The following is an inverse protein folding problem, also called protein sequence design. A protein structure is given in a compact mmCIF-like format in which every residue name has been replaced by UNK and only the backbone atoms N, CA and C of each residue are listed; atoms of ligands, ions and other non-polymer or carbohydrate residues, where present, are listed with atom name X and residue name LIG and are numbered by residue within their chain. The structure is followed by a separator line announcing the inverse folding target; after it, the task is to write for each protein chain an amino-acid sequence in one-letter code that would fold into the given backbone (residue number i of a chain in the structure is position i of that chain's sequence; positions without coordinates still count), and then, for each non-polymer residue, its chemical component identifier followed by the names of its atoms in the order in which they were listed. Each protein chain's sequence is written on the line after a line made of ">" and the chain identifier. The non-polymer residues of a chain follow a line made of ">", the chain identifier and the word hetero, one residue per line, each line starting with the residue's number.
data_IF_193686606485
#
_entry.id   IF_193686606485
#
_cell.length_a   1.000
_cell.length_b   1.000
_cell.length_c   1.000
_cell.angle_alpha   90.00
_cell.angle_beta   90.00
_cell.angle_gamma   90.00
#
_symmetry.space_group_name_H-M   'P 1'
#
loop_
_entity.id
_entity.type
_entity.pdbx_description
1 polymer ?
#
# COMPACT_ATOMS: atom_id res chain seq x y z
N UNK A 1 14.03 -21.18 17.67
CA UNK A 1 13.58 -21.16 17.06
C UNK A 1 13.94 -19.64 15.96
N UNK A 2 13.76 -19.86 14.99
CA UNK A 2 14.74 -19.66 13.62
C UNK A 2 14.97 -18.02 13.75
N UNK A 3 14.32 -17.29 14.34
CA UNK A 3 14.39 -15.87 14.87
C UNK A 3 15.24 -15.73 15.38
N UNK A 4 15.22 -15.95 16.72
CA UNK A 4 15.98 -15.55 18.24
C UNK A 4 17.70 -16.48 17.15
N UNK A 5 17.55 -17.68 16.88
CA UNK A 5 18.95 -18.15 16.88
C UNK A 5 19.37 -16.93 15.11
N UNK A 6 19.05 -16.35 14.75
CA UNK A 6 19.31 -15.35 13.78
C UNK A 6 19.05 -13.96 13.93
N UNK A 7 19.64 -13.44 15.11
CA UNK A 7 19.44 -12.15 15.84
C UNK A 7 20.22 -11.10 15.21
N UNK A 8 19.95 -10.04 15.09
CA UNK A 8 18.96 -9.47 15.09
C UNK A 8 17.79 -9.95 13.81
N UNK A 9 16.56 -10.10 14.35
CA UNK A 9 15.79 -10.13 13.08
C UNK A 9 14.21 -9.46 13.01
N UNK A 10 13.82 -9.72 12.30
CA UNK A 10 12.57 -8.54 11.71
C UNK A 10 11.57 -9.49 11.07
N UNK A 11 10.36 -10.24 11.62
CA UNK A 11 9.38 -10.85 11.34
C UNK A 11 7.92 -10.39 10.62
N UNK A 12 7.72 -10.13 9.74
CA UNK A 12 7.43 -9.35 8.84
C UNK A 12 5.84 -9.64 8.46
N UNK A 13 4.34 -9.72 9.20
CA UNK A 13 3.49 -10.06 8.74
C UNK A 13 2.18 -9.46 8.24
N UNK A 14 1.77 -9.53 6.80
CA UNK A 14 0.79 -9.20 6.01
C UNK A 14 -0.41 -9.62 6.12
N UNK A 15 -1.20 -8.79 5.87
CA UNK A 15 -3.11 -9.10 6.24
C UNK A 15 -3.00 -10.18 7.42
N UNK A 16 -2.66 -9.41 8.51
CA UNK A 16 -2.70 -10.07 9.95
C UNK A 16 -4.41 -10.84 10.43
N UNK A 17 -5.11 -9.82 10.29
CA UNK A 17 -6.32 -9.54 10.34
C UNK A 17 -7.15 -10.97 9.44
N UNK A 18 -6.81 -11.51 8.32
CA UNK A 18 -7.04 -12.97 7.91
C UNK A 18 -7.32 -13.93 8.60
N UNK A 19 -5.84 -13.70 9.85
CA UNK A 19 -5.51 -15.01 11.07
C UNK A 19 -6.15 -14.23 12.13
N UNK A 20 -6.11 -12.80 12.54
CA UNK A 20 -6.26 -12.82 13.73
C UNK A 20 -7.46 -12.12 13.96
N UNK A 21 -8.65 -12.02 13.40
CA UNK A 21 -9.75 -11.15 13.60
C UNK A 21 -10.66 -11.67 14.73
N UNK A 22 -11.59 -10.91 15.42
CA UNK A 22 -12.21 -11.32 16.85
C UNK A 22 -12.93 -12.57 16.10
N UNK A 23 -13.12 -13.38 16.88
CA UNK A 23 -13.77 -14.34 17.19
C UNK A 23 -15.53 -14.40 17.09
N UNK A 24 -15.71 -15.14 15.65
CA UNK A 24 -16.59 -15.55 15.47
C UNK A 24 -17.47 -16.51 15.98
N UNK A 25 -19.01 -16.39 15.90
CA UNK A 25 -19.58 -17.87 17.18
C UNK A 25 -20.05 -19.42 16.33
N UNK A 26 -18.99 -19.18 14.76
CA UNK A 26 -19.42 -19.98 14.01
C UNK A 26 -17.75 -20.22 13.98
N UNK A 27 -16.84 -20.04 14.34
CA UNK A 27 -15.45 -20.09 13.78
C UNK A 27 -15.11 -21.58 14.24
N UNK A 28 -14.62 -21.88 13.44
CA UNK A 28 -13.67 -23.27 12.84
C UNK A 28 -12.75 -23.59 14.56
N UNK A 29 -12.52 -24.82 14.64
CA UNK A 29 -11.74 -25.01 15.72
C UNK A 29 -10.60 -24.87 15.45
N UNK A 30 -10.17 -25.38 14.07
CA UNK A 30 -8.50 -25.00 13.57
C UNK A 30 -8.14 -23.50 13.81
N UNK A 31 -9.00 -22.79 12.99
CA UNK A 31 -8.83 -21.32 12.91
C UNK A 31 -8.35 -20.57 14.44
N UNK A 32 -9.04 -21.55 15.98
CA UNK A 32 -9.21 -21.30 16.79
C UNK A 32 -8.10 -21.85 17.83
N UNK A 33 -7.44 -22.31 17.29
CA UNK A 33 -6.12 -23.53 17.62
C UNK A 33 -4.79 -22.64 17.46
N UNK A 34 -5.12 -22.43 16.02
CA UNK A 34 -4.49 -21.54 14.89
C UNK A 34 -3.73 -19.92 15.91
N UNK A 35 -4.83 -19.52 16.15
CA UNK A 35 -5.01 -18.16 16.65
C UNK A 35 -4.25 -18.04 18.08
N UNK A 36 -4.73 -19.38 18.71
CA UNK A 36 -3.99 -20.10 20.19
C UNK A 36 -1.98 -20.03 20.08
N UNK A 37 -2.07 -20.54 18.95
CA UNK A 37 -0.54 -20.99 18.60
C UNK A 37 0.24 -19.73 18.51
N UNK A 38 -0.47 -19.43 17.45
CA UNK A 38 0.29 -17.40 17.11
C UNK A 38 0.61 -17.06 18.38
N UNK A 39 -0.36 -16.80 19.67
CA UNK A 39 -0.17 -16.04 20.61
C UNK A 39 1.32 -16.46 21.83
N UNK A 40 0.94 -17.41 21.57
CA UNK A 40 1.88 -18.76 22.20
C UNK A 40 3.15 -18.02 21.79
N UNK A 41 3.52 -18.49 20.26
CA UNK A 41 4.83 -18.15 19.54
C UNK A 41 5.20 -16.86 19.44
N UNK A 42 4.37 -16.03 19.32
CA UNK A 42 4.36 -14.16 19.50
C UNK A 42 4.94 -14.20 21.10
N UNK A 43 4.64 -14.38 22.04
CA UNK A 43 5.37 -14.32 23.39
C UNK A 43 6.28 -14.93 23.80
N UNK A 44 6.39 -15.80 22.82
CA UNK A 44 7.60 -16.83 23.39
C UNK A 44 9.20 -16.05 22.64
N UNK A 45 8.62 -15.23 21.70
CA UNK A 45 9.43 -14.71 21.05
C UNK A 45 9.54 -13.14 21.35
N UNK A 46 8.58 -12.73 22.42
CA UNK A 46 9.05 -11.21 22.57
C UNK A 46 9.09 -11.13 24.05
N UNK A 47 9.39 -12.47 24.69
CA UNK A 47 9.19 -12.38 25.87
C UNK A 47 11.13 -12.11 26.95
N UNK A 48 12.18 -12.43 26.07
CA UNK A 48 13.48 -12.30 26.52
C UNK A 48 13.71 -10.61 26.07
N UNK A 49 14.02 -9.64 27.11
CA UNK A 49 14.18 -8.55 26.92
C UNK A 49 15.71 -8.41 26.06
N UNK A 50 16.70 -9.70 26.09
CA UNK A 50 17.72 -9.61 25.40
C UNK A 50 17.64 -10.23 23.63
N UNK A 51 16.59 -10.43 23.25
CA UNK A 51 16.25 -11.14 22.41
C UNK A 51 16.30 -9.55 21.09
N UNK A 52 16.83 -9.43 20.08
CA UNK A 52 16.89 -8.37 19.04
C UNK A 52 15.44 -8.94 17.87
N UNK A 53 14.59 -9.19 18.37
CA UNK A 53 13.41 -9.93 17.25
C UNK A 53 12.34 -8.65 17.42
N UNK A 54 12.22 -8.25 16.08
CA UNK A 54 10.89 -7.48 16.25
C UNK A 54 9.68 -7.59 15.33
N UNK A 55 9.00 -7.78 16.01
CA UNK A 55 7.67 -8.47 15.03
C UNK A 55 6.88 -6.74 14.36
N UNK A 56 6.31 -7.28 13.11
CA UNK A 56 5.81 -5.75 12.24
C UNK A 56 4.24 -6.74 11.69
N UNK A 57 3.07 -6.24 12.90
CA UNK A 57 1.83 -6.81 11.40
C UNK A 57 1.48 -5.30 10.93
N UNK A 58 0.92 -5.69 9.74
CA UNK A 58 0.21 -5.04 8.63
C UNK A 58 -1.18 -5.69 8.34
N UNK A 59 -2.02 -4.70 8.34
CA UNK A 59 -3.42 -4.90 7.96
C UNK A 59 -4.70 -3.29 7.51
N UNK A 60 -5.20 -3.95 6.85
CA UNK A 60 -6.31 -3.17 6.15
C UNK A 60 -7.75 -2.38 7.20
N UNK A 61 -7.54 -3.41 8.25
CA UNK A 61 -8.98 -3.32 9.18
C UNK A 61 -8.54 -3.74 10.39
N UNK A 62 -7.90 -2.66 11.16
CA UNK A 62 -7.57 -2.80 12.40
C UNK A 62 -8.34 -2.87 13.93
N UNK A 63 -9.73 -3.07 12.99
CA UNK A 63 -10.72 -2.52 13.87
C UNK A 63 -11.56 -4.44 14.26
N UNK A 64 -10.93 -5.38 13.08
CA UNK A 64 -11.84 -6.48 12.96
C UNK A 64 -10.56 -7.53 14.01
N UNK A 65 -9.13 -6.61 14.54
CA UNK A 65 -8.09 -7.74 15.19
C UNK A 65 -8.77 -8.01 16.18
N UNK A 66 -8.66 -9.20 16.89
CA UNK A 66 -8.88 -9.96 18.54
C UNK A 66 -7.18 -8.73 19.21
N UNK A 67 -8.60 -8.44 20.67
CA UNK A 67 -7.73 -7.10 21.83
C UNK A 67 -6.59 -7.95 22.11
N UNK A 68 -6.41 -9.50 22.37
CA UNK A 68 -5.31 -10.19 22.18
C UNK A 68 -4.08 -10.14 21.45
N UNK A 69 -4.30 -9.53 20.55
CA UNK A 69 -3.51 -9.74 19.47
C UNK A 69 -2.79 -7.68 19.43
N UNK A 70 -3.97 -6.68 19.82
CA UNK A 70 -3.68 -5.88 19.84
C UNK A 70 -3.26 -5.25 21.02
N UNK A 71 -3.07 -6.08 22.22
CA UNK A 71 -2.08 -5.97 23.33
C UNK A 71 -0.78 -6.49 23.03
N UNK A 72 -1.04 -7.27 22.33
CA UNK A 72 0.59 -7.20 22.05
C UNK A 72 1.14 -6.51 20.76
N UNK A 73 0.61 -5.84 19.86
CA UNK A 73 1.41 -4.93 19.07
C UNK A 73 1.10 -3.68 19.63
N UNK A 74 1.91 -3.05 20.73
CA UNK A 74 1.21 -1.91 21.06
C UNK A 74 1.68 -0.78 20.33
N UNK A 75 2.69 -0.47 19.61
CA UNK A 75 3.02 0.31 18.92
C UNK A 75 2.31 0.27 17.74
N UNK A 76 1.35 1.10 17.26
CA UNK A 76 0.48 1.35 16.03
C UNK A 76 0.83 2.53 15.17
N UNK A 77 0.98 2.31 13.78
CA UNK A 77 1.43 2.91 13.05
C UNK A 77 0.74 2.92 11.78
N UNK A 78 0.25 4.04 11.95
CA UNK A 78 -1.10 4.59 10.53
C UNK A 78 -0.24 5.25 9.34
N UNK A 79 -0.31 4.71 8.61
CA UNK A 79 0.32 4.84 7.03
C UNK A 79 -1.23 5.95 6.13
N UNK A 80 -0.94 6.91 6.38
CA UNK A 80 -2.03 7.67 5.81
C UNK A 80 -1.83 7.48 4.15
N UNK A 81 -3.21 7.88 3.17
CA UNK A 81 -3.06 8.12 2.01
C UNK A 81 -2.04 9.26 1.73
N UNK A 82 -0.98 9.32 0.41
CA UNK A 82 -0.38 10.48 0.47
C UNK A 82 -0.57 11.60 0.01
N UNK A 83 0.07 12.61 0.57
CA UNK A 83 -0.18 14.06 0.21
C UNK A 83 0.06 14.54 -0.90
N UNK A 84 -0.19 16.07 -1.28
CA UNK A 84 0.08 16.71 -2.74
C UNK A 84 1.96 16.68 -3.25
N UNK A 85 2.86 16.25 -1.79
CA UNK A 85 4.38 16.37 -2.17
C UNK A 85 4.54 15.06 -2.22
N UNK A 86 4.27 14.09 -1.12
CA UNK A 86 4.52 12.70 -1.77
C UNK A 86 4.01 12.39 -2.86
N UNK A 87 2.73 12.63 -3.86
CA UNK A 87 1.89 12.33 -4.92
C UNK A 87 2.73 12.72 -5.89
N UNK A 88 3.77 14.03 -6.00
CA UNK A 88 4.34 15.06 -6.81
C UNK A 88 5.72 13.79 -6.71
N UNK A 89 5.67 13.37 -5.94
CA UNK A 89 7.48 12.40 -5.60
C UNK A 89 7.25 11.10 -6.24
N UNK A 90 5.94 10.51 -6.04
CA UNK A 90 6.07 9.37 -6.38
C UNK A 90 5.64 9.58 -7.89
N UNK A 91 4.64 10.30 -8.57
CA UNK A 91 4.51 10.49 -9.92
C UNK A 91 5.65 10.62 -10.47
N UNK A 92 7.18 11.26 -10.33
CA UNK A 92 8.29 11.49 -10.66
C UNK A 92 9.02 10.03 -10.49
N UNK A 93 8.81 9.77 -9.82
CA UNK A 93 9.44 8.35 -9.46
C UNK A 93 8.75 7.18 -10.45
N UNK A 94 8.12 7.03 -10.73
CA UNK A 94 7.34 6.18 -11.74
C UNK A 94 7.56 6.11 -13.11
N UNK A 95 8.04 7.61 -13.39
CA UNK A 95 7.85 7.99 -14.71
C UNK A 95 10.11 7.92 -15.11
N UNK A 96 10.53 7.14 -14.05
CA UNK A 96 11.76 7.38 -14.17
C UNK A 96 12.18 6.19 -15.24
N UNK A 97 13.37 6.59 -15.99
CA UNK A 97 13.35 5.96 -17.19
C UNK A 97 12.53 6.07 -18.28
N UNK A 98 11.55 6.49 -18.03
CA UNK A 98 10.86 6.71 -19.30
C UNK A 98 10.97 8.43 -19.84
N UNK A 99 10.82 8.66 -21.45
CA UNK A 99 10.70 9.58 -21.93
C UNK A 99 9.27 10.42 -21.95
N UNK A 100 9.63 11.59 -20.97
CA UNK A 100 8.25 12.30 -21.07
C UNK A 100 7.94 13.95 -20.98
N UNK A 101 7.28 15.21 -21.14
CA UNK A 101 7.54 16.08 -21.66
C UNK A 101 6.65 17.11 -20.76
N UNK A 102 6.82 16.50 -19.38
CA UNK A 102 6.41 17.21 -18.25
C UNK A 102 6.82 18.68 -17.53
N UNK A 103 6.45 19.96 -17.13
CA UNK A 103 7.35 20.48 -16.51
C UNK A 103 6.73 19.99 -15.05
N UNK A 104 7.57 20.99 -14.11
CA UNK A 104 7.13 21.29 -12.71
C UNK A 104 6.07 21.48 -12.26
N UNK A 105 5.41 22.60 -12.98
CA UNK A 105 4.12 22.68 -13.16
C UNK A 105 2.85 21.91 -13.55
N UNK A 106 3.20 20.89 -14.05
CA UNK A 106 2.18 19.95 -14.56
C UNK A 106 2.26 18.30 -13.27
N UNK A 107 3.54 18.66 -12.85
CA UNK A 107 3.55 17.90 -12.35
C UNK A 107 2.71 18.14 -10.69
N UNK A 108 3.02 19.39 -10.60
CA UNK A 108 1.65 20.08 -9.48
C UNK A 108 0.48 19.99 -9.41
N UNK A 109 0.13 20.29 -10.77
CA UNK A 109 -0.81 20.30 -11.22
C UNK A 109 -1.71 18.51 -11.12
N UNK A 110 -1.11 18.02 -11.41
CA UNK A 110 -1.15 16.20 -11.57
C UNK A 110 -1.30 15.78 -9.96
N UNK A 111 -0.41 16.34 -9.27
CA UNK A 111 -0.68 16.46 -7.60
C UNK A 111 -1.90 16.78 -6.98
N UNK A 112 -2.11 17.58 -7.08
CA UNK A 112 -3.81 18.38 -6.88
C UNK A 112 -5.15 17.36 -7.63
N UNK A 113 -4.78 17.10 -8.58
CA UNK A 113 -5.83 16.20 -9.43
C UNK A 113 -6.11 14.96 -9.16
N UNK A 114 -5.08 14.20 -8.35
CA UNK A 114 -5.06 13.20 -8.00
C UNK A 114 -5.01 12.78 -6.01
N UNK A 115 -5.89 14.13 -6.10
CA UNK A 115 -6.50 13.73 -5.25
C UNK A 115 -7.26 12.44 -4.14
N UNK A 116 -6.92 12.24 -2.70
CA UNK A 116 -7.58 11.13 -2.96
C UNK A 116 -6.85 9.42 -3.56
N UNK A 117 -5.91 9.22 -4.35
CA UNK A 117 -5.06 8.43 -4.74
C UNK A 117 -4.58 7.74 -3.85
N UNK A 118 -4.08 6.20 -3.90
CA UNK A 118 -3.23 5.59 -3.31
C UNK A 118 -2.05 5.55 -4.14
N UNK A 119 -0.96 5.00 -3.87
CA UNK A 119 0.45 4.72 -4.45
C UNK A 119 0.15 3.83 -4.72
N UNK A 120 -0.70 2.37 -4.99
CA UNK A 120 -1.02 2.05 -6.20
C UNK A 120 -1.75 2.18 -7.66
N UNK A 121 -2.69 3.15 -6.89
CA UNK A 121 -3.24 3.89 -8.18
C UNK A 121 -2.78 5.14 -8.74
N UNK A 122 -1.88 5.58 -8.54
CA UNK A 122 -0.82 6.84 -8.77
C UNK A 122 -0.22 5.82 -9.86
N UNK A 123 0.75 4.41 -9.56
CA UNK A 123 1.32 3.56 -10.37
C UNK A 123 0.32 2.92 -11.23
N UNK A 124 -0.80 2.93 -11.25
CA UNK A 124 -1.61 2.24 -12.39
C UNK A 124 -2.28 3.74 -13.66
N UNK A 125 -1.89 4.55 -13.00
CA UNK A 125 -2.10 5.98 -13.34
C UNK A 125 -1.19 6.14 -14.56
N UNK A 126 0.20 6.14 -14.14
CA UNK A 126 1.37 6.19 -14.71
C UNK A 126 1.48 4.78 -16.20
N UNK A 127 1.21 3.78 -15.58
CA UNK A 127 1.42 2.47 -16.46
C UNK A 127 0.28 3.26 -17.71
N UNK A 128 -1.01 3.57 -17.49
CA UNK A 128 -2.41 3.67 -18.13
C UNK A 128 -1.71 4.94 -19.06
N UNK A 129 -1.20 6.04 -18.60
CA UNK A 129 -0.62 7.12 -19.29
C UNK A 129 0.74 6.83 -20.25
N UNK A 130 1.49 5.80 -19.67
CA UNK A 130 2.28 5.18 -20.62
C UNK A 130 1.97 4.65 -21.71
N UNK A 131 0.49 3.89 -21.67
CA UNK A 131 -0.21 3.48 -22.92
C UNK A 131 -1.01 4.42 -23.62
N UNK A 132 -0.91 5.65 -23.91
CA UNK A 132 -1.30 6.69 -24.63
C UNK A 132 -0.36 7.07 -25.85
N UNK A 133 0.99 7.04 -25.53
CA UNK A 133 1.33 7.32 -27.46
C UNK A 133 1.46 5.96 -28.36
N UNK A 134 1.52 5.10 -27.48
CA UNK A 134 1.25 3.35 -27.98
C UNK A 134 -0.29 3.50 -28.74
N UNK A 135 -1.30 3.52 -28.06
CA UNK A 135 -2.84 3.87 -28.60
C UNK A 135 -2.95 4.78 -29.47
N UNK A 136 -2.71 5.48 -29.46
CA UNK A 136 -2.33 6.61 -30.78
C UNK A 136 -1.60 6.09 -32.02
N UNK A 137 -0.83 5.32 -32.11
CA UNK A 137 -0.35 4.50 -33.78
C UNK A 137 -1.08 3.59 -33.85
N UNK A 138 -2.22 2.61 -33.65
CA UNK A 138 -3.31 2.29 -34.17
C UNK A 138 -2.56 0.79 -34.19
N UNK A 139 -3.24 -0.42 -34.23
CA UNK A 139 -2.73 -1.74 -34.19
C UNK A 139 -1.78 -2.17 -35.35
N UNK A 140 -2.38 -1.13 -36.47
CA UNK A 140 -1.04 -1.83 -38.00
C UNK A 140 0.57 -1.17 -37.50
N UNK A 141 0.73 -0.45 -37.22
CA UNK A 141 2.06 0.16 -36.79
C UNK A 141 2.48 -0.46 -35.56
N UNK A 142 1.92 -0.73 -34.34
CA UNK A 142 2.61 -1.62 -33.03
C UNK A 142 3.88 -2.24 -33.23
N UNK A 143 3.65 -3.31 -34.55
CA UNK A 143 4.68 -4.56 -34.34
C UNK A 143 6.26 -3.95 -35.18
N UNK A 144 5.78 -2.72 -35.71
CA UNK A 144 6.90 -2.29 -36.79
C UNK A 144 7.78 -1.29 -35.87
N UNK A 145 7.27 -0.13 -35.37
CA UNK A 145 8.12 0.36 -34.20
C UNK A 145 8.80 0.00 -33.23
N UNK A 146 10.00 1.10 -33.40
CA UNK A 146 10.91 0.81 -32.16
C UNK A 146 10.66 1.70 -31.19
N UNK A 147 11.18 1.44 -29.92
CA UNK A 147 10.52 2.10 -28.70
C UNK A 147 11.08 3.63 -28.53
N UNK A 148 12.45 3.85 -29.00
CA UNK A 148 12.86 5.42 -29.14
C UNK A 148 11.87 6.30 -30.37
N UNK A 149 11.09 5.82 -30.88
CA UNK A 149 10.13 6.43 -31.91
C UNK A 149 8.94 6.65 -31.82
N UNK A 150 8.50 6.31 -30.00
CA UNK A 150 7.36 6.63 -29.35
C UNK A 150 7.21 8.09 -28.81
N UNK A 151 6.26 9.15 -29.06
CA UNK A 151 6.51 10.12 -28.20
C UNK A 151 6.54 9.82 -27.60
N UNK A 152 7.34 11.02 -26.20
CA UNK A 152 7.46 11.40 -24.94
C UNK A 152 5.78 11.94 -24.16
N UNK A 153 5.70 10.89 -22.85
CA UNK A 153 4.39 11.05 -21.95
C UNK A 153 4.38 12.99 -22.22
N UNK A 154 3.08 13.32 -22.38
CA UNK A 154 2.28 14.67 -22.09
C UNK A 154 1.44 15.11 -20.79
N UNK A 155 0.94 15.81 -20.32
CA UNK A 155 -0.09 15.80 -19.43
C UNK A 155 -0.92 15.53 -20.14
N UNK A 156 -1.89 15.91 -21.32
CA UNK A 156 -2.85 15.54 -21.25
C UNK A 156 -3.21 13.73 -21.44
N UNK A 157 -2.06 13.01 -21.73
CA UNK A 157 -2.05 11.41 -21.65
C UNK A 157 -2.18 11.04 -19.97
N UNK A 158 -2.01 11.82 -19.29
CA UNK A 158 -2.21 11.51 -18.04
C UNK A 158 -3.57 12.10 -17.64
N UNK A 159 -3.96 13.13 -17.88
CA UNK A 159 -5.99 13.60 -17.79
C UNK A 159 -6.55 12.46 -18.16
N UNK A 160 -5.74 11.77 -19.60
CA UNK A 160 -7.19 11.14 -20.33
C UNK A 160 -6.84 9.70 -19.75
N UNK A 161 -5.85 9.33 -18.85
CA UNK A 161 -5.71 7.85 -18.31
C UNK A 161 -6.68 8.04 -16.83
N UNK A 162 -6.65 9.24 -16.36
CA UNK A 162 -7.46 9.39 -14.84
C UNK A 162 -9.24 9.15 -15.61
N UNK A 163 -9.85 9.29 -16.92
CA UNK A 163 -11.09 8.98 -16.72
C UNK A 163 -11.45 7.37 -16.79
N UNK A 164 -10.06 6.82 -16.79
CA UNK A 164 -10.27 4.88 -16.47
C UNK A 164 -10.00 4.94 -15.39
N UNK A 165 -8.66 5.62 -14.64
CA UNK A 165 -8.31 5.72 -13.24
C UNK A 165 -8.98 6.24 -12.46
N UNK A 166 -9.57 5.71 -11.39
CA UNK A 166 -10.29 6.44 -10.68
C UNK A 166 -9.28 5.90 -9.02
N UNK A 167 -9.42 6.60 -8.13
CA UNK A 167 -9.09 6.66 -6.62
C UNK A 167 -9.95 5.15 -6.28
N UNK A 168 -9.35 4.16 -5.72
CA UNK A 168 -9.55 2.26 -5.60
C UNK A 168 -10.17 2.51 -4.04
N UNK A 169 -9.94 3.56 -3.23
CA UNK A 169 -10.65 3.33 -1.76
C UNK A 169 -11.88 4.67 -1.55
N UNK A 170 -12.66 4.46 -1.03
CA UNK A 170 -13.93 5.08 -0.78
C UNK A 170 -13.31 6.40 0.30
N UNK A 171 -13.71 7.12 0.28
CA UNK A 171 -13.65 8.45 1.20
C UNK A 171 -13.89 8.24 3.15
N UNK A 172 -15.30 6.96 2.92
CA UNK A 172 -15.78 6.69 3.96
C UNK A 172 -14.96 5.04 4.91
N UNK A 173 -14.33 5.02 4.65
CA UNK A 173 -13.46 4.06 4.37
C UNK A 173 -11.77 4.74 5.14
N UNK A 174 -11.30 5.73 4.36
CA UNK A 174 -10.61 6.03 4.95
C UNK A 174 -10.50 7.10 5.96
N UNK A 175 -11.82 7.36 6.12
CA UNK A 175 -12.47 8.10 7.13
C UNK A 175 -12.06 7.33 8.76
N UNK A 176 -13.00 6.13 8.21
CA UNK A 176 -12.85 5.15 9.72
C UNK A 176 -11.32 4.82 10.04
N UNK A 177 -10.82 4.51 9.45
CA UNK A 177 -9.03 4.60 9.38
C UNK A 177 -8.85 5.32 10.29
N UNK A 178 -8.95 6.74 10.12
CA UNK A 178 -8.69 8.42 10.36
C UNK A 178 -9.57 8.25 11.65
N UNK A 179 -10.45 7.84 12.08
CA UNK A 179 -10.68 7.53 13.17
C UNK A 179 -10.42 6.19 14.16
N UNK A 180 -9.81 5.95 13.58
CA UNK A 180 -9.37 4.49 14.77
C UNK A 180 -7.90 4.82 14.99
N UNK A 181 -7.31 5.41 13.99
CA UNK A 181 -5.81 6.25 14.80
C UNK A 181 -5.61 7.37 15.22
N UNK A 182 -7.19 8.21 15.53
CA UNK A 182 -6.90 9.26 16.75
C UNK A 182 -7.50 8.36 17.83
N UNK A 183 -8.10 7.32 17.81
CA UNK A 183 -8.24 6.65 19.42
C UNK A 183 -7.51 5.85 20.28
N UNK A 184 -6.56 4.91 18.75
CA UNK A 184 -5.86 3.87 19.39
C UNK A 184 -4.26 3.84 18.90
N UNK A 185 -3.78 5.10 17.68
CA UNK A 185 -2.79 5.29 17.41
C UNK A 185 -1.65 5.41 18.15
N UNK A 186 -0.16 5.04 17.82
CA UNK A 186 0.47 5.29 18.63
C UNK A 186 1.37 6.63 17.86
N UNK A 187 1.18 7.63 18.19
CA UNK A 187 1.73 9.23 17.57
C UNK A 187 2.71 9.58 18.29
#
# INVERSE_FOLDING_TARGET
>A
MVAVDRQPSVIFMDEIDSVMSTRLANENDASRRLKSEFLIQFDGVTSNPDDLVIVIGATNKPQELDDAVLRRLVKRIYVPLPDPNVRRLLLKNQLKGQAFKLSSHDFERLAVETEGYSGSDLRALCEEAAMMPIRELGPQNILTIKANQLRPLRYEDFKNAMTAIRPSLQKSKWDELEKWNEEFGSS
#
